data_IF_372605055776
#
_entry.id   IF_372605055776
#
_cell.length_a   1.000
_cell.length_b   1.000
_cell.length_c   1.000
_cell.angle_alpha   90.00
_cell.angle_beta   90.00
_cell.angle_gamma   90.00
#
_symmetry.space_group_name_H-M   'P 1'
#
loop_
_entity.id
_entity.type
_entity.pdbx_description
1 polymer ?
#
# COMPACT_ATOMS: atom_id res chain seq x y z
N UNK A 1 27.82 -2.63 -3.53
CA UNK A 1 27.03 -2.06 -2.62
C UNK A 1 26.64 -0.68 -2.90
N UNK A 2 24.98 -0.78 -3.11
CA UNK A 2 24.09 0.00 -3.54
C UNK A 2 24.28 1.29 -2.44
N UNK A 3 24.48 2.66 -2.79
CA UNK A 3 24.57 4.04 -2.16
C UNK A 3 23.92 5.09 -2.34
N UNK A 4 23.47 6.17 -1.59
CA UNK A 4 23.27 7.05 -2.39
C UNK A 4 23.64 8.57 -1.00
N UNK A 5 23.24 9.57 -1.55
CA UNK A 5 23.62 10.61 -0.46
C UNK A 5 22.29 11.47 0.25
N UNK A 6 22.02 11.48 1.43
CA UNK A 6 21.01 11.92 1.82
C UNK A 6 21.42 13.76 2.53
N UNK A 7 20.64 14.55 2.06
CA UNK A 7 21.17 16.19 3.01
C UNK A 7 20.25 16.54 3.69
N UNK A 8 20.41 16.58 4.53
CA UNK A 8 19.26 17.86 5.61
C UNK A 8 19.57 19.29 5.09
N UNK A 9 18.46 20.14 4.39
CA UNK A 9 19.05 21.56 4.09
C UNK A 9 19.57 22.14 5.13
N UNK A 10 19.35 22.30 6.77
CA UNK A 10 19.59 22.79 7.40
C UNK A 10 21.07 22.32 8.16
N UNK A 11 20.82 21.03 7.61
CA UNK A 11 22.51 20.32 8.22
C UNK A 11 24.01 20.76 7.33
N UNK A 12 24.66 20.92 8.42
CA UNK A 12 26.19 21.50 7.45
C UNK A 12 26.37 20.17 6.42
N UNK A 13 25.99 18.85 6.70
CA UNK A 13 26.85 17.81 6.67
C UNK A 13 25.61 16.56 5.85
N UNK A 14 26.53 16.09 4.67
CA UNK A 14 25.81 15.05 3.60
C UNK A 14 25.54 13.65 4.37
N UNK A 15 25.07 12.89 4.50
CA UNK A 15 24.79 11.34 5.00
C UNK A 15 24.91 10.40 3.88
N UNK A 16 25.78 9.29 3.86
CA UNK A 16 26.23 8.68 3.09
C UNK A 16 24.51 7.27 3.68
N UNK A 17 24.08 7.11 2.69
CA UNK A 17 22.56 6.20 2.98
C UNK A 17 23.16 4.87 2.10
N UNK A 18 23.21 3.83 2.78
CA UNK A 18 23.96 1.87 2.39
C UNK A 18 22.30 1.68 2.50
N UNK A 19 22.24 0.63 1.17
CA UNK A 19 21.37 -0.08 1.21
C UNK A 19 21.67 -1.32 2.52
N UNK A 20 20.53 -1.54 3.33
CA UNK A 20 20.27 -2.41 4.22
C UNK A 20 19.35 -3.73 3.84
N UNK A 21 20.06 -4.68 4.24
CA UNK A 21 19.60 -6.39 3.75
C UNK A 21 18.46 -6.69 5.20
N UNK A 22 17.66 -6.95 4.46
CA UNK A 22 16.60 -7.02 5.77
C UNK A 22 16.91 -8.72 6.04
N UNK A 23 17.66 -8.96 6.75
CA UNK A 23 17.76 -10.73 7.48
C UNK A 23 16.55 -11.61 7.09
N UNK A 24 17.49 -12.67 6.11
CA UNK A 24 16.87 -13.94 5.40
C UNK A 24 15.85 -13.29 4.57
N UNK A 25 15.96 -12.14 3.76
CA UNK A 25 14.82 -11.73 3.07
C UNK A 25 15.64 -11.92 1.26
N UNK A 26 14.92 -12.43 0.80
CA UNK A 26 14.99 -12.95 -0.69
C UNK A 26 14.29 -11.87 -1.88
N UNK A 27 13.34 -11.00 -1.43
CA UNK A 27 12.48 -9.96 -1.91
C UNK A 27 13.50 -9.78 -2.38
N UNK A 28 12.76 -8.77 -4.10
CA UNK A 28 13.82 -7.52 -4.58
C UNK A 28 13.19 -6.23 -4.52
N UNK A 29 14.03 -5.05 -4.48
CA UNK A 29 12.92 -4.01 -4.35
C UNK A 29 13.47 -3.16 -5.53
N UNK A 30 12.36 -2.39 -6.19
CA UNK A 30 13.00 -1.16 -7.05
C UNK A 30 14.25 -0.59 -6.92
N UNK A 31 14.38 -0.35 -8.19
CA UNK A 31 16.28 0.05 -8.43
C UNK A 31 16.06 1.47 -7.90
N UNK A 32 16.78 2.13 -7.42
CA UNK A 32 16.62 3.77 -7.43
C UNK A 32 17.39 3.94 -8.71
N UNK A 33 16.41 5.51 -9.02
CA UNK A 33 16.52 5.83 -10.08
C UNK A 33 18.17 6.33 -10.34
N UNK A 34 18.86 6.63 -11.44
CA UNK A 34 19.76 7.09 -11.57
C UNK A 34 20.60 8.15 -11.78
N UNK A 35 19.28 9.28 -11.61
CA UNK A 35 19.57 10.76 -11.73
C UNK A 35 18.78 10.80 -10.05
N UNK A 36 18.82 9.95 -9.13
CA UNK A 36 18.69 9.99 -7.46
C UNK A 36 20.07 9.67 -6.30
N UNK A 37 21.48 10.56 -7.48
CA UNK A 37 22.33 9.62 -6.35
C UNK A 37 22.81 10.43 -5.21
N UNK A 38 21.80 11.92 -5.27
CA UNK A 38 21.51 12.93 -4.07
C UNK A 38 19.83 13.26 -3.80
N UNK A 39 19.39 13.11 -2.99
CA UNK A 39 18.18 13.71 -1.74
C UNK A 39 18.42 14.45 -1.24
N UNK A 40 17.76 15.68 -1.43
CA UNK A 40 17.21 16.41 -0.20
C UNK A 40 15.71 16.94 0.71
N UNK A 41 16.30 16.67 2.02
CA UNK A 41 15.03 16.59 3.05
C UNK A 41 14.77 18.54 3.48
N UNK A 42 14.09 19.01 3.25
CA UNK A 42 13.86 20.39 3.81
C UNK A 42 13.49 20.03 5.33
N UNK A 43 13.73 21.01 6.16
CA UNK A 43 13.42 21.01 7.59
C UNK A 43 11.85 20.87 7.64
N UNK A 44 10.93 21.76 6.88
CA UNK A 44 10.01 21.96 6.87
C UNK A 44 8.86 20.60 6.16
N UNK A 45 9.49 18.96 5.88
CA UNK A 45 9.13 18.29 4.88
C UNK A 45 9.49 16.74 6.46
N UNK A 46 9.62 17.19 7.33
CA UNK A 46 9.85 16.16 8.86
C UNK A 46 8.58 16.14 9.21
N UNK A 47 8.01 15.01 9.27
CA UNK A 47 6.87 14.86 10.05
C UNK A 47 6.65 13.97 11.33
N UNK A 48 5.70 13.43 12.34
CA UNK A 48 5.72 12.44 13.16
C UNK A 48 4.04 12.06 12.99
N UNK A 49 3.88 10.82 12.97
CA UNK A 49 2.22 10.30 13.17
C UNK A 49 2.14 9.49 14.41
N UNK A 50 1.81 10.19 15.57
CA UNK A 50 1.33 9.93 16.63
C UNK A 50 0.14 8.46 16.27
N UNK A 51 0.31 7.52 16.78
CA UNK A 51 -0.01 6.34 16.45
C UNK A 51 -1.87 6.25 17.35
N UNK A 52 -1.85 7.19 18.69
CA UNK A 52 -3.21 7.49 19.09
C UNK A 52 -4.06 8.11 18.87
N UNK A 53 -3.00 9.69 17.99
CA UNK A 53 -4.15 10.75 18.08
C UNK A 53 -3.92 10.72 16.21
N UNK A 54 -3.37 9.96 15.12
CA UNK A 54 -3.31 9.85 14.15
C UNK A 54 -2.97 11.24 13.54
N UNK A 55 -3.04 11.94 14.25
CA UNK A 55 -2.38 13.58 13.32
C UNK A 55 -1.07 13.45 13.12
N UNK A 56 -0.93 14.12 11.96
CA UNK A 56 0.58 14.08 11.11
C UNK A 56 1.26 15.75 12.12
N UNK A 57 2.38 15.42 12.58
CA UNK A 57 2.52 16.56 13.30
C UNK A 57 4.33 17.38 12.31
N UNK A 58 4.32 18.53 12.25
CA UNK A 58 5.50 18.67 11.98
C UNK A 58 6.50 18.31 12.66
N UNK A 59 8.01 18.21 12.54
CA UNK A 59 8.53 18.15 13.85
C UNK A 59 10.18 18.93 12.96
N UNK A 60 10.27 19.87 14.38
CA UNK A 60 11.68 20.46 13.74
C UNK A 60 12.95 19.39 14.02
N UNK A 61 14.20 19.39 13.33
CA UNK A 61 15.56 19.08 13.51
C UNK A 61 15.87 18.60 14.80
N UNK A 62 15.76 19.83 15.47
CA UNK A 62 16.10 19.59 17.19
C UNK A 62 14.66 18.51 18.14
N UNK A 63 13.99 18.26 17.72
CA UNK A 63 12.82 17.95 18.52
C UNK A 63 13.33 16.11 17.37
N UNK A 64 13.15 15.83 16.57
CA UNK A 64 13.96 14.97 15.55
C UNK A 64 15.25 14.04 16.60
N UNK A 65 16.17 14.86 17.30
CA UNK A 65 16.86 14.22 18.32
C UNK A 65 16.77 13.70 18.95
N UNK A 66 15.83 13.63 19.45
CA UNK A 66 15.41 13.72 21.01
C UNK A 66 13.88 12.09 20.83
N UNK A 67 14.05 11.80 19.45
CA UNK A 67 13.63 10.98 19.22
C UNK A 67 14.24 9.28 19.63
N UNK A 68 13.20 8.61 20.54
CA UNK A 68 13.56 6.45 20.91
C UNK A 68 14.27 7.13 21.75
N UNK A 69 14.68 8.08 22.66
CA UNK A 69 15.74 8.56 23.73
C UNK A 69 13.80 8.32 24.74
N UNK A 70 12.95 8.36 24.72
CA UNK A 70 12.17 8.55 25.85
C UNK A 70 11.44 7.35 26.20
N UNK A 71 11.26 6.10 24.94
CA UNK A 71 10.74 5.07 25.22
C UNK A 71 9.55 4.96 24.95
N UNK A 72 9.14 5.70 25.14
CA UNK A 72 6.95 5.90 25.13
C UNK A 72 7.14 6.47 23.58
N UNK A 73 8.40 6.53 22.18
CA UNK A 73 7.88 7.11 21.27
C UNK A 73 7.22 5.99 20.59
N UNK A 74 5.73 6.08 20.61
CA UNK A 74 4.45 5.36 19.57
C UNK A 74 4.40 6.07 18.00
N UNK A 75 5.98 6.77 17.33
CA UNK A 75 5.27 7.58 16.06
C UNK A 75 6.69 6.83 15.04
N UNK A 76 6.25 6.94 14.18
CA UNK A 76 6.76 6.66 12.85
C UNK A 76 7.28 8.54 12.62
N UNK A 77 8.01 8.37 12.42
CA UNK A 77 9.31 9.64 11.54
C UNK A 77 8.85 9.23 10.16
N UNK A 78 8.78 10.52 9.35
CA UNK A 78 8.06 10.67 8.09
C UNK A 78 8.98 11.65 7.51
N UNK A 79 10.14 11.83 6.05
CA UNK A 79 10.45 12.91 5.94
C UNK A 79 10.02 12.85 3.94
N UNK A 80 9.64 13.83 4.00
CA UNK A 80 9.57 14.00 2.41
C UNK A 80 10.74 14.68 2.04
N UNK A 81 11.68 13.91 1.11
CA UNK A 81 12.85 13.89 0.14
C UNK A 81 12.72 14.17 -1.47
N UNK A 82 13.38 15.03 -2.12
CA UNK A 82 13.53 15.60 -3.31
C UNK A 82 15.05 15.16 -4.09
N UNK A 83 15.10 14.72 -5.66
CA UNK A 83 16.11 14.66 -6.29
C UNK A 83 16.58 16.02 -6.02
N UNK A 84 18.05 16.51 -5.97
CA UNK A 84 18.60 17.12 -6.07
C UNK A 84 19.13 17.26 -7.95
N UNK A 85 18.66 18.72 -7.96
CA UNK A 85 19.32 18.81 -9.68
C UNK A 85 18.89 18.42 -10.54
N UNK A 86 17.68 17.04 -10.36
CA UNK A 86 17.40 16.58 -11.40
C UNK A 86 16.05 17.31 -12.47
N UNK A 87 15.70 16.90 -13.86
CA UNK A 87 14.28 17.42 -14.27
C UNK A 87 14.26 16.37 -15.02
N UNK A 88 12.75 15.84 -14.86
CA UNK A 88 11.94 16.33 -13.61
C UNK A 88 12.21 16.02 -12.19
N UNK A 89 12.03 17.01 -11.12
CA UNK A 89 11.88 16.34 -9.92
C UNK A 89 11.50 14.99 -9.21
N UNK A 90 12.17 14.21 -8.93
CA UNK A 90 11.56 13.17 -8.32
C UNK A 90 11.26 13.05 -6.66
N UNK A 91 10.12 12.80 -6.52
CA UNK A 91 9.77 13.37 -4.82
C UNK A 91 10.18 11.73 -4.12
N UNK A 92 10.40 11.34 -2.98
CA UNK A 92 10.34 10.29 -2.32
C UNK A 92 9.34 10.44 -1.19
N UNK A 93 9.81 9.58 -0.31
CA UNK A 93 8.86 9.27 0.84
C UNK A 93 10.38 8.38 1.83
N UNK A 94 10.45 8.74 3.06
CA UNK A 94 11.46 7.93 4.13
C UNK A 94 10.59 7.76 5.62
N UNK A 95 10.20 7.19 6.03
CA UNK A 95 9.68 6.35 6.92
C UNK A 95 10.81 5.92 7.76
N UNK A 96 11.22 6.62 8.68
CA UNK A 96 12.69 6.47 9.82
C UNK A 96 12.48 6.26 10.94
N UNK A 97 13.59 5.28 11.45
CA UNK A 97 13.76 4.73 12.78
C UNK A 97 15.25 5.87 13.32
N UNK A 98 14.78 6.34 13.80
CA UNK A 98 15.92 6.97 14.49
C UNK A 98 16.64 6.89 16.04
N UNK A 99 18.02 6.85 16.05
CA UNK A 99 18.73 6.28 17.20
C UNK A 99 18.47 4.63 16.82
N UNK A 100 18.84 4.06 16.04
CA UNK A 100 18.30 2.72 16.01
C UNK A 100 19.15 1.66 16.48
N UNK A 101 20.25 1.91 17.20
CA UNK A 101 20.66 1.22 18.35
C UNK A 101 20.02 0.78 19.53
N UNK A 102 19.35 1.99 19.70
CA UNK A 102 18.56 2.58 21.02
C UNK A 102 17.45 2.18 20.93
N UNK A 103 16.73 2.50 19.86
CA UNK A 103 15.02 2.06 19.27
C UNK A 103 14.69 0.79 19.20
N UNK A 104 15.69 -0.22 18.87
CA UNK A 104 15.55 -1.33 18.54
C UNK A 104 16.04 -2.40 19.65
N UNK A 105 16.75 -1.97 20.62
CA UNK A 105 17.61 -2.16 22.32
C UNK A 105 16.22 -3.04 22.76
N UNK A 106 15.02 -2.41 23.07
CA UNK A 106 13.92 -3.45 23.85
C UNK A 106 13.17 -3.65 23.00
N UNK A 107 12.67 -5.20 22.61
CA UNK A 107 12.06 -5.66 21.63
C UNK A 107 10.16 -5.70 22.15
N UNK A 108 9.88 -4.72 23.85
CA UNK A 108 8.85 -4.84 24.33
C UNK A 108 8.42 -3.09 23.96
N UNK A 109 9.76 -2.30 23.95
CA UNK A 109 9.08 -0.37 23.61
C UNK A 109 8.11 -0.61 22.51
N UNK A 110 7.73 0.52 22.12
CA UNK A 110 6.97 1.13 21.36
C UNK A 110 8.22 1.41 20.21
N UNK A 111 9.06 1.70 20.37
CA UNK A 111 9.76 2.20 19.49
C UNK A 111 10.13 0.97 18.09
N UNK A 112 10.84 0.02 19.23
CA UNK A 112 10.62 -1.38 18.23
C UNK A 112 9.88 -1.73 17.64
N UNK A 113 8.52 -1.82 18.43
CA UNK A 113 7.37 -2.12 17.51
C UNK A 113 7.07 -1.05 16.15
N UNK A 114 7.33 0.12 16.26
CA UNK A 114 7.55 0.46 15.07
C UNK A 114 8.17 0.28 13.80
N UNK A 115 10.04 0.13 14.76
CA UNK A 115 10.54 -0.71 13.32
C UNK A 115 10.56 -2.20 12.58
N UNK A 116 9.51 -3.02 13.58
CA UNK A 116 9.24 -4.45 13.64
C UNK A 116 8.15 -3.95 12.45
N UNK A 117 7.11 -3.00 12.52
CA UNK A 117 6.34 -2.74 11.36
C UNK A 117 7.07 -2.37 10.17
N UNK A 118 7.90 -1.35 9.91
CA UNK A 118 8.89 -0.77 9.15
C UNK A 118 9.57 -2.23 8.40
N UNK A 119 9.82 -3.06 9.15
CA UNK A 119 10.61 -4.07 8.66
C UNK A 119 9.27 -5.12 7.94
N UNK A 120 8.28 -5.60 8.27
CA UNK A 120 7.37 -6.04 7.83
C UNK A 120 6.50 -5.39 6.77
N UNK A 121 6.44 -4.24 6.88
CA UNK A 121 5.65 -3.58 5.38
C UNK A 121 6.98 -3.70 4.06
N UNK A 122 8.33 -3.49 4.31
CA UNK A 122 9.38 -3.69 3.44
C UNK A 122 9.20 -5.34 2.70
N UNK A 123 9.21 -5.75 3.66
CA UNK A 123 9.07 -7.33 3.25
C UNK A 123 7.92 -7.63 2.38
N UNK A 124 6.86 -7.48 3.13
CA UNK A 124 5.59 -7.64 1.89
C UNK A 124 5.55 -7.16 0.99
N UNK A 125 6.08 -5.77 -0.14
CA UNK A 125 6.30 -5.28 -0.69
C UNK A 125 7.08 -5.78 -1.48
N UNK A 126 8.16 -6.30 -1.32
CA UNK A 126 9.20 -6.80 -1.81
C UNK A 126 8.72 -8.24 -2.34
N UNK A 127 7.89 -9.06 -1.69
CA UNK A 127 7.79 -10.57 -1.63
C UNK A 127 5.80 -10.23 -2.56
N UNK A 128 5.15 -9.67 -2.30
CA UNK A 128 3.80 -9.48 -2.67
C UNK A 128 3.33 -8.66 -3.89
N UNK A 129 3.60 -7.44 -4.02
CA UNK A 129 3.37 -6.20 -4.32
C UNK A 129 4.47 -5.78 -5.61
N UNK A 130 4.93 -6.62 -6.19
CA UNK A 130 5.84 -5.90 -7.11
C UNK A 130 5.19 -5.57 -8.30
N UNK A 131 3.89 -6.59 -9.11
CA UNK A 131 3.50 -5.63 -9.96
C UNK A 131 2.32 -5.31 -9.56
N UNK A 132 2.47 -3.84 -8.46
CA UNK A 132 1.42 -3.36 -8.37
C UNK A 132 2.00 -1.83 -8.36
N UNK A 133 3.32 -1.93 -8.25
CA UNK A 133 4.14 -0.59 -7.63
C UNK A 133 3.85 0.08 -9.25
N UNK A 134 4.12 1.35 -8.13
CA UNK A 134 3.77 2.61 -9.27
C UNK A 134 2.25 3.11 -9.87
N UNK A 135 1.18 1.87 -9.74
CA UNK A 135 0.47 2.00 -9.92
C UNK A 135 -1.26 2.20 -8.92
N UNK A 136 -1.00 1.17 -7.60
CA UNK A 136 -1.70 0.61 -6.52
C UNK A 136 -0.80 0.96 -5.12
N UNK A 137 0.13 1.07 -5.22
CA UNK A 137 1.09 1.16 -4.49
C UNK A 137 2.49 1.73 -4.64
N UNK A 138 3.13 2.42 -4.02
CA UNK A 138 4.29 3.05 -4.38
C UNK A 138 5.29 2.44 -4.48
N UNK A 139 6.30 2.53 -5.40
CA UNK A 139 7.69 2.46 -5.62
C UNK A 139 8.06 2.08 -4.30
N UNK A 140 8.44 1.03 -3.96
CA UNK A 140 9.60 0.36 -3.18
C UNK A 140 11.52 0.22 -3.17
N UNK A 141 11.95 1.53 -2.93
CA UNK A 141 13.41 1.30 -3.37
C UNK A 141 14.29 0.51 -2.37
N UNK A 142 13.68 0.00 -0.86
CA UNK A 142 14.34 -1.11 -0.48
C UNK A 142 14.62 0.17 1.34
N UNK A 143 15.03 -0.85 2.12
CA UNK A 143 15.48 -0.38 3.30
C UNK A 143 17.15 -0.01 3.04
N UNK A 144 17.44 1.36 3.99
CA UNK A 144 18.26 2.16 4.12
C UNK A 144 19.07 2.18 5.23
N UNK A 145 20.53 2.39 5.73
CA UNK A 145 20.67 2.93 6.66
C UNK A 145 21.66 3.87 6.59
N UNK A 146 21.69 4.99 7.21
CA UNK A 146 22.80 6.17 7.12
C UNK A 146 23.51 6.07 9.04
N UNK A 147 24.43 6.75 9.34
CA UNK A 147 25.40 7.10 10.51
C UNK A 147 24.95 8.64 10.40
N UNK A 148 24.04 9.46 11.91
CA UNK A 148 24.09 10.97 11.35
C UNK A 148 25.02 11.06 12.55
N UNK A 149 25.75 10.70 13.33
CA UNK A 149 26.79 11.19 14.36
C UNK A 149 25.82 11.13 15.45
N UNK A 150 25.97 12.45 16.21
CA UNK A 150 25.61 13.49 17.41
C UNK A 150 24.51 13.85 16.96
N UNK A 151 23.75 13.48 16.01
CA UNK A 151 22.44 14.40 15.30
C UNK A 151 21.38 13.18 16.09
N UNK A 152 20.78 12.06 15.14
CA UNK A 152 20.52 11.19 15.37
C UNK A 152 20.87 9.76 15.57
N UNK A 153 22.23 9.67 15.84
CA UNK A 153 22.37 8.63 15.60
C UNK A 153 22.80 7.49 14.64
N UNK A 154 22.51 6.41 14.29
CA UNK A 154 22.12 5.57 13.37
C UNK A 154 20.79 5.54 13.05
N UNK A 155 20.22 5.90 11.56
CA UNK A 155 19.01 5.66 11.30
C UNK A 155 18.73 4.92 10.15
N UNK A 156 17.69 3.74 10.50
CA UNK A 156 17.00 3.08 9.58
C UNK A 156 15.87 3.56 9.15
N UNK A 157 15.84 3.22 7.69
CA UNK A 157 14.34 3.80 7.05
C UNK A 157 13.88 3.40 5.49
N UNK A 158 12.87 3.02 5.38
CA UNK A 158 12.30 2.84 4.37
C UNK A 158 11.98 3.70 3.24
N UNK A 159 12.33 3.77 1.92
CA UNK A 159 12.39 4.47 0.82
C UNK A 159 11.52 4.29 0.10
N UNK A 160 10.30 4.98 -0.22
CA UNK A 160 9.42 4.77 -1.43
C UNK A 160 8.82 6.46 -1.98
N UNK A 161 8.52 6.24 -3.20
CA UNK A 161 7.79 7.14 -3.99
C UNK A 161 7.12 8.02 -3.23
N UNK A 162 7.19 9.14 -2.86
CA UNK A 162 6.31 10.19 -2.56
C UNK A 162 4.95 9.73 -3.22
N UNK A 163 3.61 9.95 -2.11
CA UNK A 163 1.81 9.40 -2.76
C UNK A 163 1.37 10.37 -2.56
N UNK A 164 1.46 11.73 -1.74
CA UNK A 164 0.79 12.77 -1.69
C UNK A 164 0.60 12.76 -0.20
N UNK A 165 -1.50 12.90 -0.11
CA UNK A 165 -2.12 13.31 0.87
C UNK A 165 -2.90 12.49 1.58
N UNK A 166 -3.12 11.98 2.44
CA UNK A 166 -4.09 11.03 3.41
C UNK A 166 -5.13 11.31 2.67
N UNK A 167 -6.07 10.42 2.50
CA UNK A 167 -7.75 10.43 2.54
C UNK A 167 -8.93 10.96 4.01
N UNK A 168 -8.06 10.46 4.61
CA UNK A 168 -8.26 10.60 5.77
C UNK A 168 -8.13 12.27 6.08
N UNK A 169 -7.35 12.86 5.63
CA UNK A 169 -7.04 14.44 5.74
C UNK A 169 -7.91 15.24 4.71
N UNK A 170 -7.53 14.61 3.61
CA UNK A 170 -8.72 15.04 2.36
C UNK A 170 -10.21 15.01 2.19
N UNK A 171 -10.72 13.61 3.04
CA UNK A 171 -12.33 13.55 3.34
C UNK A 171 -13.12 15.10 4.33
N UNK A 172 -12.40 15.64 4.75
CA UNK A 172 -12.64 16.94 5.51
C UNK A 172 -12.63 18.07 4.36
N UNK A 173 -12.46 17.96 3.27
CA UNK A 173 -12.23 19.18 2.29
C UNK A 173 -13.40 19.13 1.09
N UNK A 174 -13.07 20.01 -0.12
CA UNK A 174 -13.56 20.46 -1.30
C UNK A 174 -13.24 18.84 -2.12
N UNK A 175 -12.10 18.05 -1.59
CA UNK A 175 -11.49 16.58 -2.64
C UNK A 175 -12.87 16.06 -1.99
N UNK A 176 -12.93 16.30 -1.01
CA UNK A 176 -14.50 14.48 -0.49
C UNK A 176 -15.35 14.53 -1.42
N UNK A 177 -14.91 14.65 -3.23
CA UNK A 177 -15.65 14.43 -4.10
C UNK A 177 -16.29 13.06 -4.31
N UNK A 178 -17.81 12.63 -4.54
CA UNK A 178 -18.04 10.90 -5.08
C UNK A 178 -16.63 10.35 -6.16
N UNK A 179 -16.56 11.16 -6.76
CA UNK A 179 -15.16 10.44 -7.55
C UNK A 179 -14.22 10.64 -6.95
N UNK A 180 -13.48 10.98 -6.17
CA UNK A 180 -12.02 10.42 -5.14
C UNK A 180 -12.82 9.27 -4.36
N UNK A 181 -14.01 9.42 -4.02
CA UNK A 181 -14.31 7.93 -3.09
C UNK A 181 -14.34 7.35 -3.62
N UNK A 182 -14.72 6.91 -5.05
CA UNK A 182 -15.22 5.93 -6.23
C UNK A 182 -13.35 5.48 -6.39
N UNK A 183 -12.57 6.30 -6.56
CA UNK A 183 -10.92 6.20 -6.88
C UNK A 183 -10.20 5.26 -5.67
N UNK A 184 -10.87 5.91 -4.46
CA UNK A 184 -10.36 5.08 -2.59
C UNK A 184 -11.21 3.91 -3.09
N UNK A 185 -12.29 3.53 -3.20
CA UNK A 185 -12.96 1.93 -3.39
C UNK A 185 -12.14 1.39 -4.27
N UNK A 186 -12.23 1.73 -5.40
CA UNK A 186 -11.84 1.38 -6.61
C UNK A 186 -10.19 0.85 -6.26
N UNK A 187 -9.56 1.48 -5.68
CA UNK A 187 -7.80 1.06 -5.13
C UNK A 187 -7.73 -0.34 -3.94
N UNK A 188 -9.19 -0.17 -3.39
CA UNK A 188 -8.85 -1.70 -2.63
C UNK A 188 -10.02 -3.04 -3.48
N UNK A 189 -10.46 -2.80 -4.01
CA UNK A 189 -10.83 -3.54 -5.19
C UNK A 189 -9.64 -3.91 -5.66
N UNK A 190 -9.23 -3.10 -6.30
CA UNK A 190 -7.49 -3.93 -7.41
C UNK A 190 -6.70 -4.79 -6.53
N UNK A 191 -6.01 -4.26 -5.19
CA UNK A 191 -5.70 -5.21 -4.13
C UNK A 191 -6.67 -6.75 -3.85
N UNK A 192 -7.81 -6.59 -3.64
CA UNK A 192 -8.40 -7.70 -3.40
C UNK A 192 -8.38 -8.75 -4.66
N UNK A 193 -8.52 -8.13 -5.70
CA UNK A 193 -8.91 -9.03 -7.49
C UNK A 193 -7.10 -9.89 -6.70
N UNK A 194 -6.31 -9.08 -6.62
CA UNK A 194 -4.53 -9.53 -6.66
C UNK A 194 -4.01 -10.53 -5.29
N UNK A 195 -5.34 -10.93 -4.39
CA UNK A 195 -5.42 -11.79 -3.32
C UNK A 195 -4.84 -10.76 -2.42
N UNK A 196 -4.87 -9.41 -2.21
CA UNK A 196 -3.98 -8.91 -1.14
C UNK A 196 -5.31 -8.60 -0.01
N UNK A 197 -5.18 -8.63 1.02
CA UNK A 197 -6.53 -8.41 2.31
C UNK A 197 -5.14 -6.61 3.02
N UNK A 198 -5.37 -6.22 3.08
CA UNK A 198 -5.01 -4.98 3.74
C UNK A 198 -4.84 -5.33 5.46
N UNK A 199 -6.24 -5.39 5.50
CA UNK A 199 -6.47 -5.33 7.09
C UNK A 199 -6.51 -3.82 8.04
N UNK A 200 -7.31 -3.97 9.13
CA UNK A 200 -7.50 -2.93 9.78
C UNK A 200 -8.69 -1.60 9.14
N UNK A 201 -9.19 -1.82 8.28
CA UNK A 201 -10.46 -0.86 7.77
C UNK A 201 -11.58 -1.09 8.67
N UNK A 202 -11.70 -0.37 9.58
CA UNK A 202 -12.80 -0.53 10.98
C UNK A 202 -13.19 0.82 11.00
N UNK A 203 -12.59 1.65 10.77
CA UNK A 203 -13.07 3.39 11.66
C UNK A 203 -12.27 4.45 9.96
N UNK A 204 -12.81 5.57 10.12
CA UNK A 204 -12.80 6.32 9.01
C UNK A 204 -11.10 6.55 8.74
N UNK A 205 -10.70 6.80 9.93
CA UNK A 205 -9.02 7.21 10.52
C UNK A 205 -8.59 6.28 9.45
N UNK A 206 -8.57 5.01 9.42
CA UNK A 206 -8.15 3.79 8.59
C UNK A 206 -7.88 3.78 7.21
N UNK A 207 -8.45 4.89 6.70
CA UNK A 207 -7.95 5.66 5.48
C UNK A 207 -6.72 6.61 5.75
N UNK A 208 -6.01 6.50 6.73
CA UNK A 208 -4.95 7.28 6.67
C UNK A 208 -3.82 6.42 5.69
N UNK A 209 -4.07 5.43 5.17
CA UNK A 209 -2.99 4.26 4.77
C UNK A 209 -3.81 4.71 3.23
N UNK A 210 -4.51 5.62 2.88
CA UNK A 210 -4.47 5.70 1.29
C UNK A 210 -4.41 7.16 0.98
N UNK A 211 -3.14 6.92 -0.02
CA UNK A 211 -2.80 8.76 -0.17
C UNK A 211 -3.02 9.11 -2.06
N UNK A 212 -3.44 10.27 -1.86
CA UNK A 212 -3.76 10.61 -2.92
C UNK A 212 -2.61 11.58 -3.91
N UNK A 213 -1.94 11.69 -4.73
CA UNK A 213 -1.26 12.24 -5.18
C UNK A 213 -1.83 13.51 -6.23
N UNK A 214 -1.84 14.39 -5.39
CA UNK A 214 -2.55 16.12 -5.55
C UNK A 214 -1.57 16.80 -6.84
N UNK A 215 -0.39 16.30 -6.48
CA UNK A 215 0.94 16.82 -6.84
C UNK A 215 1.32 16.27 -7.92
N UNK A 216 0.72 15.18 -8.24
CA UNK A 216 1.64 14.56 -10.10
C UNK A 216 1.79 15.64 -11.50
N UNK A 217 2.75 15.81 -11.57
CA UNK A 217 2.81 16.40 -12.55
C UNK A 217 1.79 16.04 -13.96
N UNK A 218 1.33 17.45 -14.37
CA UNK A 218 0.40 17.79 -14.99
C UNK A 218 -1.26 17.81 -14.09
N UNK A 219 -1.38 17.33 -13.06
CA UNK A 219 -2.21 17.20 -12.26
C UNK A 219 -3.35 18.80 -12.18
N UNK A 220 -4.25 19.10 -12.93
CA UNK A 220 -5.09 19.98 -12.59
C UNK A 220 -5.80 19.94 -11.74
N UNK A 221 -6.95 21.21 -11.56
CA UNK A 221 -7.59 21.33 -10.63
C UNK A 221 -9.00 20.48 -10.79
N UNK A 222 -9.16 20.63 -12.21
CA UNK A 222 -10.48 19.26 -12.57
C UNK A 222 -10.38 17.84 -12.17
N UNK A 223 -9.15 17.64 -12.89
CA UNK A 223 -9.02 15.87 -12.54
C UNK A 223 -8.91 15.42 -11.27
N UNK A 224 -8.40 16.62 -9.79
CA UNK A 224 -8.75 15.95 -8.44
C UNK A 224 -9.67 15.85 -8.28
N UNK A 225 -10.34 16.60 -8.77
CA UNK A 225 -11.83 17.15 -8.09
C UNK A 225 -12.39 15.76 -8.86
N UNK A 226 -12.25 15.18 -10.05
CA UNK A 226 -13.06 14.03 -11.04
C UNK A 226 -12.56 12.40 -10.64
N UNK A 227 -11.18 12.06 -9.43
CA UNK A 227 -11.00 11.14 -9.24
C UNK A 227 -9.56 10.61 -10.33
N UNK A 228 -9.62 11.42 -11.11
CA UNK A 228 -8.03 11.47 -11.70
C UNK A 228 -6.56 11.61 -10.85
N UNK A 229 -6.37 11.52 -9.92
CA UNK A 229 -5.40 11.74 -8.83
C UNK A 229 -4.84 10.02 -9.18
N UNK A 230 -3.67 10.27 -8.98
CA UNK A 230 -2.80 8.35 -8.47
C UNK A 230 -3.45 8.34 -7.28
N UNK A 231 -3.91 6.96 -6.99
CA UNK A 231 -3.99 6.62 -5.91
C UNK A 231 -3.47 5.61 -5.10
N UNK A 232 -2.73 5.32 -3.92
CA UNK A 232 -1.84 4.41 -3.14
C UNK A 232 -2.47 4.01 -2.39
N UNK A 233 -2.20 3.00 -1.91
CA UNK A 233 -2.02 2.16 -0.34
C UNK A 233 -1.02 2.10 -0.24
N UNK A 234 -0.74 2.32 1.25
CA UNK A 234 0.95 2.52 2.19
C UNK A 234 0.29 1.23 3.45
N UNK A 235 1.40 0.77 4.04
CA UNK A 235 1.62 0.18 5.28
C UNK A 235 1.08 -1.30 5.30
N UNK A 236 1.44 -1.83 4.52
CA UNK A 236 1.34 -3.41 4.59
C UNK A 236 1.60 -4.22 5.98
N UNK A 237 2.59 -3.59 6.70
CA UNK A 237 2.57 -4.37 8.24
C UNK A 237 1.63 -5.38 8.53
N UNK A 238 0.35 -5.15 8.24
CA UNK A 238 -0.21 -6.32 8.94
C UNK A 238 -1.16 -6.85 8.03
N UNK A 239 -0.67 -6.70 6.34
CA UNK A 239 -1.76 -7.24 5.04
C UNK A 239 -1.43 -8.80 4.98
N UNK A 240 -2.00 -9.06 4.09
CA UNK A 240 -1.84 -10.81 3.90
C UNK A 240 -1.99 -10.83 2.64
N UNK A 241 -1.68 -11.66 1.69
CA UNK A 241 -1.25 -12.10 0.78
C UNK A 241 -1.98 -13.39 -0.34
N UNK A 242 -2.74 -13.80 0.72
CA UNK A 242 -3.75 -14.92 0.84
C UNK A 242 -5.44 -15.37 0.84
N UNK A 243 -5.19 -13.83 0.21
CA UNK A 243 -6.94 -13.57 0.63
C UNK A 243 -7.96 -13.93 -0.86
N UNK A 244 -8.58 -14.89 -0.83
CA UNK A 244 -9.93 -15.59 -1.63
C UNK A 244 -10.86 -14.40 -1.60
N UNK A 245 -10.66 -13.27 -1.95
CA UNK A 245 -12.08 -12.13 -2.10
C UNK A 245 -13.00 -12.68 -2.17
N UNK A 246 -14.47 -13.33 -1.51
CA UNK A 246 -15.45 -13.67 -2.02
C UNK A 246 -16.73 -12.76 -2.73
N UNK A 247 -16.20 -11.60 -2.59
CA UNK A 247 -16.90 -10.22 -3.14
C UNK A 247 -17.93 -10.12 -3.93
N UNK A 248 -18.88 -10.07 -3.98
CA UNK A 248 -20.00 -10.15 -5.59
C UNK A 248 -20.20 -8.76 -5.75
N UNK A 249 -20.35 -7.94 -5.10
CA UNK A 249 -20.59 -6.70 -5.99
C UNK A 249 -19.34 -5.85 -5.81
N UNK A 250 -19.02 -4.24 -6.59
CA UNK A 250 -17.99 -3.44 -6.93
C UNK A 250 -18.41 -2.58 -5.57
N UNK A 251 -17.22 -1.64 -5.56
CA UNK A 251 -17.02 -0.47 -4.28
C UNK A 251 -17.66 0.93 -5.10
N UNK A 252 -19.13 0.94 -5.18
CA UNK A 252 -20.01 1.83 -5.63
C UNK A 252 -20.74 1.91 -5.06
N UNK A 253 -21.48 3.31 -5.38
CA UNK A 253 -22.47 4.42 -4.39
C UNK A 253 -23.88 3.41 -5.50
N UNK A 254 -24.08 2.08 -4.95
CA UNK A 254 -25.06 1.24 -5.11
C UNK A 254 -26.33 1.64 -4.68
N UNK A 255 -26.64 2.09 -3.32
CA UNK A 255 -27.12 2.56 -2.59
C UNK A 255 -27.35 1.61 -1.53
N UNK A 256 -28.64 1.83 -0.47
CA UNK A 256 -28.50 0.80 0.31
C UNK A 256 -27.73 -0.64 0.14
N UNK A 257 -27.02 -1.04 1.44
CA UNK A 257 -26.72 -2.77 1.21
C UNK A 257 -26.67 -3.29 3.13
N UNK A 258 -27.85 -3.66 2.46
CA UNK A 258 -28.54 -4.47 4.39
C UNK A 258 -27.63 -5.57 4.77
N UNK A 259 -26.42 -6.67 4.07
CA UNK A 259 -25.71 -7.76 4.68
C UNK A 259 -24.41 -7.37 4.31
N UNK A 260 -23.50 -7.50 5.44
CA UNK A 260 -22.04 -7.75 5.13
C UNK A 260 -22.27 -9.11 4.02
N UNK A 261 -22.98 -10.16 4.33
CA UNK A 261 -22.96 -11.17 3.84
C UNK A 261 -23.64 -11.05 1.75
N UNK A 262 -24.50 -10.15 1.82
CA UNK A 262 -24.23 -9.96 0.52
C UNK A 262 -22.60 -9.47 -0.27
N UNK A 263 -22.36 -8.66 0.71
CA UNK A 263 -20.82 -7.99 -0.02
C UNK A 263 -20.00 -9.09 -0.26
N UNK A 264 -19.94 -9.95 0.64
CA UNK A 264 -18.83 -10.95 0.47
C UNK A 264 -17.64 -11.29 1.21
N UNK A 265 -17.22 -9.54 1.24
CA UNK A 265 -15.69 -9.19 2.45
C UNK A 265 -15.98 -8.59 3.25
N UNK A 266 -15.27 -8.40 4.38
CA UNK A 266 -15.51 -7.56 5.52
C UNK A 266 -14.98 -6.30 5.36
N UNK A 267 -13.45 -6.29 5.27
CA UNK A 267 -12.69 -5.07 4.27
C UNK A 267 -13.49 -4.05 3.36
N UNK A 268 -13.98 -5.16 2.47
CA UNK A 268 -14.94 -4.22 1.19
C UNK A 268 -15.70 -3.51 2.10
N UNK A 269 -17.12 -4.21 2.86
CA UNK A 269 -17.82 -3.73 3.59
C UNK A 269 -17.50 -2.82 4.55
N UNK A 270 -16.85 -2.47 5.04
CA UNK A 270 -16.30 -1.55 5.73
C UNK A 270 -15.91 -0.38 4.81
N UNK A 271 -15.03 -0.68 4.02
CA UNK A 271 -14.72 0.62 2.61
C UNK A 271 -16.07 0.93 2.51
N UNK A 272 -17.04 0.30 1.95
CA UNK A 272 -18.16 1.08 1.27
C UNK A 272 -18.92 2.07 2.73
N UNK A 273 -18.78 1.42 3.78
CA UNK A 273 -19.77 2.55 4.97
C UNK A 273 -19.27 3.04 4.87
N UNK A 274 -17.59 3.20 5.31
CA UNK A 274 -16.75 4.11 5.54
C UNK A 274 -16.64 5.41 4.41
N UNK A 275 -16.53 5.22 2.92
CA UNK A 275 -17.31 5.88 2.42
C UNK A 275 -18.45 6.39 1.70
N UNK A 276 -19.37 6.13 2.53
CA UNK A 276 -20.84 6.55 2.57
C UNK A 276 -21.23 5.97 0.85
N UNK A 277 -21.16 4.70 0.84
CA UNK A 277 -21.94 4.22 -0.08
C UNK A 277 -22.96 3.76 0.15
N UNK A 278 -23.29 3.52 1.63
CA UNK A 278 -24.42 2.85 2.03
C UNK A 278 -25.38 3.75 3.08
N UNK A 279 -25.69 4.44 2.53
CA UNK A 279 -26.70 5.67 2.92
C UNK A 279 -28.17 5.55 3.31
N UNK A 280 -29.05 4.06 3.74
CA UNK A 280 -30.16 3.58 3.87
C UNK A 280 -30.27 1.73 3.96
N UNK A 281 -31.13 1.36 4.73
CA UNK A 281 -31.22 0.08 5.10
C UNK A 281 -32.33 -0.80 4.34
N UNK A 282 -32.71 -0.53 2.81
CA UNK A 282 -33.51 -1.13 1.91
C UNK A 282 -32.69 -1.33 0.64
N UNK A 283 -32.36 -2.83 0.03
CA UNK A 283 -31.53 -3.21 -0.65
C UNK A 283 -31.91 -2.35 -1.64
N UNK A 284 -31.54 -1.61 -3.11
CA UNK A 284 -31.70 -0.96 -4.05
C UNK A 284 -31.93 -2.47 -5.12
N UNK A 285 -32.63 -2.69 -6.21
CA UNK A 285 -33.16 -3.33 -6.63
C UNK A 285 -31.79 -3.47 -7.99
N UNK A 286 -31.37 -2.54 -8.22
CA UNK A 286 -29.69 -2.63 -8.78
C UNK A 286 -28.80 -3.69 -7.58
N UNK A 287 -28.69 -3.28 -6.52
CA UNK A 287 -27.64 -4.34 -5.69
C UNK A 287 -27.91 -5.72 -5.48
N UNK A 288 -29.45 -6.21 -5.95
CA UNK A 288 -30.12 -7.82 -5.83
C UNK A 288 -29.64 -8.40 -7.42
N UNK A 289 -29.80 -6.97 -8.63
CA UNK A 289 -29.62 -7.18 -9.85
C UNK A 289 -27.85 -7.63 -9.86
N UNK A 290 -27.01 -7.22 -9.35
CA UNK A 290 -25.77 -7.03 -9.44
C UNK A 290 -25.28 -8.24 -8.82
N UNK A 291 -25.92 -8.57 -7.23
CA UNK A 291 -25.38 -10.12 -6.79
C UNK A 291 -25.80 -11.08 -7.92
N UNK A 292 -27.26 -10.98 -8.48
CA UNK A 292 -27.40 -12.13 -9.18
C UNK A 292 -26.87 -12.46 -10.51
N UNK A 293 -26.22 -11.17 -10.95
CA UNK A 293 -25.26 -10.98 -12.25
C UNK A 293 -23.86 -12.25 -11.89
N UNK A 294 -23.58 -11.25 -10.64
CA UNK A 294 -22.12 -12.07 -10.50
C UNK A 294 -22.39 -13.62 -10.42
N UNK A 295 -23.98 -14.10 -9.51
CA UNK A 295 -23.61 -15.60 -9.10
C UNK A 295 -24.13 -16.34 -10.64
N UNK A 296 -24.96 -15.59 -11.73
CA UNK A 296 -25.37 -16.50 -12.98
C UNK A 296 -24.26 -16.01 -14.18
N UNK A 297 -23.23 -14.95 -13.75
CA UNK A 297 -21.90 -15.20 -14.69
C UNK A 297 -20.53 -15.85 -14.26
N UNK A 298 -20.48 -15.98 -12.76
CA UNK A 298 -19.75 -17.12 -12.49
C UNK A 298 -20.19 -18.81 -12.36
N UNK A 299 -21.34 -19.07 -12.55
CA UNK A 299 -22.08 -20.22 -12.69
C UNK A 299 -21.47 -20.60 -14.26
N UNK A 300 -21.64 -19.98 -15.07
CA UNK A 300 -21.32 -19.55 -16.73
C UNK A 300 -20.05 -20.49 -16.99
N UNK A 301 -19.08 -19.40 -16.64
CA UNK A 301 -17.56 -19.37 -16.64
C UNK A 301 -17.06 -19.80 -15.27
N UNK A 302 -17.10 -21.16 -15.33
CA UNK A 302 -16.18 -21.44 -13.58
C UNK A 302 -14.85 -21.63 -13.63
N UNK A 303 -14.17 -21.39 -14.90
CA UNK A 303 -12.66 -21.41 -15.69
C UNK A 303 -12.52 -19.84 -15.38
N UNK A 304 -13.38 -18.46 -15.25
CA UNK A 304 -12.78 -17.41 -14.74
C UNK A 304 -12.30 -17.23 -13.32
N UNK A 305 -11.02 -17.00 -12.92
CA UNK A 305 -11.00 -16.46 -11.54
C UNK A 305 -11.59 -15.03 -11.13
N UNK A 306 -11.86 -15.30 -9.78
CA UNK A 306 -13.06 -13.88 -9.40
C UNK A 306 -12.67 -12.43 -9.62
N UNK A 307 -11.72 -12.11 -10.02
CA UNK A 307 -11.31 -10.78 -10.18
C UNK A 307 -11.82 -11.01 -12.08
N UNK A 308 -11.34 -11.85 -12.72
CA UNK A 308 -12.30 -11.27 -13.99
C UNK A 308 -13.95 -11.46 -13.93
N UNK A 309 -14.47 -12.07 -13.35
CA UNK A 309 -15.89 -12.33 -13.12
C UNK A 309 -16.31 -10.72 -12.68
N UNK A 310 -15.78 -10.19 -11.55
CA UNK A 310 -16.12 -8.58 -11.11
C UNK A 310 -15.35 -7.84 -11.96
N UNK A 311 -14.03 -7.69 -12.77
CA UNK A 311 -13.79 -6.83 -14.11
C UNK A 311 -15.34 -6.93 -15.03
N UNK A 312 -15.47 -8.00 -15.49
CA UNK A 312 -16.67 -8.50 -16.57
C UNK A 312 -17.97 -7.84 -15.62
N UNK A 313 -18.43 -8.05 -14.88
CA UNK A 313 -19.60 -7.42 -13.87
C UNK A 313 -19.15 -5.70 -13.95
N UNK A 314 -18.64 -5.34 -13.62
CA UNK A 314 -18.21 -4.08 -13.63
C UNK A 314 -18.08 -2.94 -15.04
N UNK A 315 -17.97 -3.84 -16.03
CA UNK A 315 -18.01 -3.31 -17.51
C UNK A 315 -19.14 -3.66 -17.82
N UNK A 316 -20.09 -4.66 -17.70
CA UNK A 316 -21.57 -4.73 -18.21
C UNK A 316 -22.56 -4.01 -17.64
N UNK A 317 -22.39 -3.71 -15.90
CA UNK A 317 -23.56 -3.63 -15.17
C UNK A 317 -23.68 -1.89 -14.86
N UNK A 318 -21.94 -1.29 -15.04
CA UNK A 318 -21.35 -0.05 -15.20
C UNK A 318 -20.34 0.33 -15.97
N UNK A 319 -20.71 0.94 -17.34
CA UNK A 319 -19.94 0.95 -18.28
C UNK A 319 -19.20 2.77 -18.66
N UNK A 320 -20.33 3.69 -17.33
CA UNK A 320 -19.76 4.75 -17.25
C UNK A 320 -19.17 4.96 -16.17
N UNK A 321 -18.54 3.79 -15.37
CA UNK A 321 -17.93 3.84 -13.85
C UNK A 321 -16.06 3.59 -14.40
N UNK A 322 -14.99 4.31 -14.08
CA UNK A 322 -13.62 3.54 -14.16
C UNK A 322 -13.72 1.89 -14.30
N UNK A 323 -12.66 1.65 -14.93
CA UNK A 323 -12.39 0.39 -14.89
C UNK A 323 -11.41 0.08 -13.51
N UNK A 324 -11.14 -1.22 -12.79
CA UNK A 324 -10.43 -1.24 -11.98
C UNK A 324 -9.55 -1.31 -12.22
N UNK A 325 -9.06 -2.36 -13.23
CA UNK A 325 -7.79 -2.54 -13.79
C UNK A 325 -7.83 -1.54 -15.18
N UNK A 326 -7.23 -0.48 -15.44
CA UNK A 326 -6.86 0.14 -16.66
C UNK A 326 -6.27 -0.17 -17.34
N UNK A 327 -5.11 -0.80 -16.89
CA UNK A 327 -4.28 -1.66 -18.05
C UNK A 327 -4.33 -2.90 -18.61
N UNK A 328 -5.81 -3.58 -18.46
CA UNK A 328 -6.44 -4.38 -19.29
C UNK A 328 -7.82 -3.58 -19.90
N UNK A 329 -7.36 -4.01 -21.28
CA UNK A 329 -8.62 -4.33 -22.39
C UNK A 329 -9.20 -5.66 -22.23
N UNK A 330 -10.74 -4.80 -21.83
CA UNK A 330 -11.63 -6.23 -21.69
C UNK A 330 -12.63 -5.73 -23.19
N UNK A 331 -13.11 -7.57 -23.54
CA UNK A 331 -13.67 -7.68 -25.29
C UNK A 331 -14.69 -8.70 -24.72
N UNK A 332 -16.09 -8.71 -25.09
CA UNK A 332 -17.00 -9.47 -24.96
C UNK A 332 -16.90 -10.28 -26.25
N UNK A 333 -17.02 -11.66 -25.88
CA UNK A 333 -17.35 -12.31 -27.14
C UNK A 333 -18.90 -12.13 -27.72
N UNK A 334 -20.19 -11.90 -27.23
CA UNK A 334 -21.01 -11.39 -28.20
C UNK A 334 -21.91 -10.50 -27.04
N UNK A 335 -22.85 -10.21 -27.55
CA UNK A 335 -23.83 -8.84 -27.04
C UNK A 335 -24.84 -9.68 -25.52
N UNK A 336 -24.86 -10.83 -25.35
CA UNK A 336 -25.38 -11.38 -24.28
C UNK A 336 -24.83 -10.34 -22.86
N UNK A 337 -26.03 -10.78 -22.39
CA UNK A 337 -25.84 -10.09 -20.75
C UNK A 337 -24.67 -10.56 -20.28
N UNK A 338 -24.65 -12.09 -20.31
CA UNK A 338 -23.50 -13.04 -19.56
C UNK A 338 -22.37 -13.37 -20.68
N UNK A 339 -22.22 -12.75 -21.98
CA UNK A 339 -21.27 -12.65 -22.75
C UNK A 339 -19.75 -13.03 -22.05
N UNK A 340 -18.80 -14.08 -22.56
CA UNK A 340 -17.59 -14.08 -22.08
C UNK A 340 -16.66 -13.03 -22.13
N UNK A 341 -16.35 -12.29 -20.69
CA UNK A 341 -15.16 -11.33 -21.19
C UNK A 341 -13.77 -12.74 -21.47
N UNK A 342 -12.97 -11.49 -22.42
CA UNK A 342 -11.42 -11.76 -22.64
C UNK A 342 -11.06 -10.66 -22.01
N UNK A 343 -9.31 -10.89 -21.66
CA UNK A 343 -8.90 -9.82 -21.11
C UNK A 343 -7.52 -9.40 -22.02
N UNK A 344 -6.76 -8.16 -21.88
CA UNK A 344 -5.44 -7.99 -22.68
C UNK A 344 -4.60 -7.33 -22.21
N UNK A 345 -3.38 -7.47 -21.65
CA UNK A 345 -2.87 -6.61 -20.86
C UNK A 345 -2.32 -6.12 -22.12
N UNK A 346 -2.44 -4.41 -22.48
CA UNK A 346 -1.77 -3.31 -23.15
C UNK A 346 -0.62 -3.12 -22.76
N UNK A 347 -0.09 -3.45 -21.82
CA UNK A 347 1.57 -2.94 -20.91
C UNK A 347 2.19 -4.02 -21.20
N UNK A 348 2.32 -5.01 -21.25
CA UNK A 348 2.83 -6.00 -21.80
C UNK A 348 3.45 -5.63 -23.07
N UNK A 349 3.18 -5.15 -24.43
CA UNK A 349 4.05 -4.75 -25.21
C UNK A 349 4.87 -4.12 -25.11
N UNK A 350 5.33 -3.59 -23.98
CA UNK A 350 6.69 -2.85 -23.62
C UNK A 350 7.69 -3.07 -23.09
N UNK A 351 7.50 -4.45 -22.40
CA UNK A 351 8.84 -5.23 -21.87
C UNK A 351 9.29 -6.35 -22.44
N UNK A 352 10.39 -5.39 -23.75
CA UNK A 352 11.36 -6.56 -24.65
C UNK A 352 12.86 -6.17 -24.01
N UNK A 353 12.67 -6.19 -23.03
CA UNK A 353 13.96 -6.22 -21.87
C UNK A 353 13.83 -7.86 -21.36
N UNK A 354 14.73 -8.33 -21.87
CA UNK A 354 15.29 -9.64 -22.25
C UNK A 354 15.24 -10.66 -21.02
N UNK A 355 14.63 -10.38 -19.88
CA UNK A 355 14.60 -11.13 -18.81
C UNK A 355 13.03 -11.44 -18.22
N UNK A 356 12.60 -13.01 -19.14
CA UNK A 356 11.78 -13.57 -18.01
C UNK A 356 10.37 -13.33 -17.98
N UNK A 357 9.69 -13.51 -19.12
CA UNK A 357 8.50 -13.06 -19.22
C UNK A 357 7.07 -14.18 -17.96
N UNK A 358 7.16 -13.51 -16.97
CA UNK A 358 6.31 -14.12 -16.04
C UNK A 358 4.75 -14.32 -16.09
N UNK A 359 3.99 -15.44 -16.72
CA UNK A 359 2.37 -15.12 -17.06
C UNK A 359 1.78 -14.76 -16.13
N UNK A 360 1.40 -14.14 -15.71
CA UNK A 360 0.06 -13.67 -14.28
C UNK A 360 -0.80 -14.54 -14.15
N UNK A 361 -1.32 -15.19 -15.11
CA UNK A 361 -2.00 -16.18 -14.93
C UNK A 361 -1.42 -17.81 -14.32
N UNK A 362 -0.31 -17.32 -14.25
CA UNK A 362 0.77 -18.64 -13.24
C UNK A 362 0.80 -17.95 -11.87
N UNK A 363 1.18 -16.66 -11.66
CA UNK A 363 1.05 -16.28 -10.73
C UNK A 363 0.55 -16.18 -9.77
N UNK A 364 -0.91 -16.14 -10.04
CA UNK A 364 -2.26 -16.45 -9.21
C UNK A 364 -2.61 -18.12 -9.01
N UNK A 365 -1.83 -19.15 -9.67
CA UNK A 365 -1.71 -20.30 -9.00
C UNK A 365 -0.92 -20.51 -8.21
N UNK A 366 0.45 -20.56 -8.40
CA UNK A 366 1.21 -20.31 -7.38
C UNK A 366 1.28 -20.52 -5.76
N UNK A 367 -0.08 -19.74 -5.82
CA UNK A 367 -0.39 -19.27 -4.43
C UNK A 367 -0.79 -20.44 -3.44
N UNK A 368 -1.57 -21.30 -3.98
CA UNK A 368 -1.69 -22.52 -3.44
C UNK A 368 -0.91 -23.33 -2.57
N UNK A 369 -0.28 -22.77 -1.40
CA UNK A 369 0.51 -23.94 -0.38
C UNK A 369 -0.93 -24.85 0.02
N UNK A 370 0.22 -26.08 -0.18
CA UNK A 370 -0.88 -27.58 0.04
C UNK A 370 -1.32 -27.42 2.10
N UNK A 371 -2.52 -27.26 2.19
CA UNK A 371 -2.86 -27.26 3.44
C UNK A 371 -2.48 -28.53 4.22
N UNK A 372 -1.39 -28.71 5.15
CA UNK A 372 -1.00 -29.42 5.84
C UNK A 372 -1.88 -29.37 7.13
N UNK A 373 -2.94 -30.17 7.56
CA UNK A 373 -3.86 -30.88 8.75
C UNK A 373 -3.16 -30.13 9.72
N UNK A 374 -3.52 -29.21 10.92
CA UNK A 374 -2.95 -29.00 12.09
C UNK A 374 -2.64 -29.93 13.25
N UNK A 375 -1.24 -30.83 13.02
CA UNK A 375 -0.76 -31.66 14.12
C UNK A 375 -1.27 -31.03 15.85
N UNK A 376 -1.84 -31.89 16.47
CA UNK A 376 -1.95 -31.11 17.96
C UNK A 376 -0.50 -30.70 18.68
N UNK A 377 -0.51 -29.42 19.36
CA UNK A 377 0.64 -28.58 20.07
C UNK A 377 0.03 -29.16 21.81
N UNK A 378 1.33 -29.78 22.06
CA UNK A 378 1.94 -29.72 23.50
C UNK A 378 2.79 -28.61 24.12
N UNK A 379 2.19 -28.39 25.49
CA UNK A 379 2.77 -27.09 25.79
C UNK A 379 4.40 -27.11 25.83
N UNK A 380 4.74 -26.01 25.68
CA UNK A 380 6.59 -25.59 25.70
C UNK A 380 6.73 -25.05 26.93
N UNK A 381 8.09 -25.94 27.08
CA UNK A 381 8.72 -25.64 27.94
C UNK A 381 10.02 -24.58 28.29
N UNK A 382 9.82 -23.46 29.54
CA UNK A 382 10.43 -22.47 29.07
C UNK A 382 12.20 -22.91 28.85
N UNK A 383 12.98 -22.51 27.35
CA UNK A 383 13.97 -22.41 27.48
C UNK A 383 14.68 -20.93 27.46
N UNK A 384 15.79 -20.81 27.46
CA UNK A 384 16.45 -20.08 27.85
C UNK A 384 16.78 -18.90 26.81
N UNK A 385 16.67 -17.71 27.26
CA UNK A 385 17.08 -16.18 26.22
C UNK A 385 18.20 -16.49 25.47
N UNK A 386 18.02 -16.84 24.22
CA UNK A 386 18.79 -16.68 23.80
C UNK A 386 19.45 -14.92 23.37
N UNK A 387 21.11 -14.70 23.06
CA UNK A 387 21.35 -13.10 22.75
C UNK A 387 20.39 -12.74 21.53
N UNK A 388 20.18 -11.73 22.13
CA UNK A 388 19.00 -10.71 20.94
C UNK A 388 19.80 -10.61 19.50
N UNK A 389 19.27 -11.47 18.27
CA UNK A 389 20.08 -11.71 17.03
C UNK A 389 20.04 -10.14 16.05
N UNK A 390 20.16 -8.93 17.49
CA UNK A 390 20.21 -7.78 16.24
C UNK A 390 22.21 -6.76 16.83
N UNK A 391 22.72 -7.70 17.66
CA UNK A 391 23.87 -7.30 17.98
C UNK A 391 24.80 -7.32 16.64
N UNK A 392 24.44 -8.74 15.84
CA UNK A 392 25.04 -8.84 14.61
C UNK A 392 24.94 -8.20 13.54
N UNK A 393 23.83 -7.15 13.44
CA UNK A 393 23.09 -6.44 12.25
C UNK A 393 23.25 -5.35 12.50
N UNK A 394 24.22 -3.99 13.26
CA UNK A 394 24.70 -3.05 13.29
C UNK A 394 25.93 -2.91 13.72
N UNK A 395 26.35 -3.75 13.59
CA UNK A 395 28.64 -3.49 13.51
C UNK A 395 28.77 -3.88 11.73
#
# INVERSE_FOLDING_TARGET
>A
MTTFWVRFKELPHEFLARKWSIPNHTGSFVSLPPDAPYIVIYEEAIFANQLVSKRRMKLSLEQTRTWGYNGDDDQAIFAQAQTLDADPIKLFCLRMILNAERSTSDARSSSFQVFEKLVKDAEFHSNHLRNLEGVYVPLHYGMWIMDTGDWAGKVVFSLTQWCGSSWNELQHTTLNTEANRILVGRSYEALHDFGIYCGGLHRSHDFRHVLLDLSAPGMTRAQRLNGEAPCYIVDFSEARADHDCKRTVPVLPLGSILSPKLVGCREMTDALFLLKFMPTIKPTKQLLETVAWHSEYSKRHPDQPGWQVRAAQRAKLYPDMPPVHPQYKLAFADDSPYARATFTDECAAYSDDEGETTDIGDVVDGFRAESASPETISDPVATEAQPSKLEVLLC
#
